data_IF_849284031590
#
_entry.id   IF_849284031590
#
_cell.length_a   1.000
_cell.length_b   1.000
_cell.length_c   1.000
_cell.angle_alpha   90.00
_cell.angle_beta   90.00
_cell.angle_gamma   90.00
#
_symmetry.space_group_name_H-M   'P 1'
#
loop_
_entity.id
_entity.type
_entity.pdbx_description
1 polymer ?
#
# COMPACT_ATOMS: atom_id res chain seq x y z
N UNK A 1 -49.01 19.41 -14.37
CA UNK A 1 -47.97 20.36 -13.33
C UNK A 1 -48.02 21.75 -13.39
N UNK A 2 -48.69 22.00 -14.26
CA UNK A 2 -48.92 23.88 -14.46
C UNK A 2 -50.29 23.96 -14.92
N UNK A 3 -51.41 23.99 -14.04
CA UNK A 3 -52.86 24.11 -14.67
C UNK A 3 -53.52 25.87 -14.38
N UNK A 4 -52.77 26.68 -14.47
CA UNK A 4 -53.09 28.18 -14.63
C UNK A 4 -51.97 28.97 -14.90
N UNK A 5 -51.08 28.67 -15.71
CA UNK A 5 -49.72 29.57 -16.27
C UNK A 5 -49.69 29.39 -17.67
N UNK A 6 -49.82 30.33 -18.49
CA UNK A 6 -49.19 30.57 -19.72
C UNK A 6 -47.41 30.30 -19.73
N UNK A 7 -47.30 29.11 -19.94
CA UNK A 7 -46.10 28.64 -20.40
C UNK A 7 -45.55 29.06 -21.62
N UNK A 8 -44.56 30.10 -21.99
CA UNK A 8 -44.13 29.89 -22.91
C UNK A 8 -43.34 28.80 -23.92
N UNK A 9 -44.21 28.43 -25.30
CA UNK A 9 -44.29 27.65 -26.06
C UNK A 9 -42.90 27.56 -27.19
N UNK A 10 -41.36 27.65 -27.38
CA UNK A 10 -41.24 27.56 -28.40
C UNK A 10 -41.41 26.40 -29.69
N UNK A 11 -41.28 26.80 -30.70
CA UNK A 11 -42.10 25.61 -31.96
C UNK A 11 -40.39 25.47 -32.46
N UNK A 12 -40.15 23.92 -32.14
CA UNK A 12 -38.94 23.38 -32.70
C UNK A 12 -39.72 22.17 -33.94
N UNK A 13 -39.70 22.93 -35.46
CA UNK A 13 -40.10 22.11 -36.17
C UNK A 13 -41.97 22.88 -36.39
N UNK A 14 -42.17 21.94 -37.78
CA UNK A 14 -43.28 21.91 -38.10
C UNK A 14 -44.44 20.90 -36.93
N UNK A 15 -44.27 20.26 -36.01
CA UNK A 15 -45.28 19.54 -34.98
C UNK A 15 -45.10 19.24 -33.56
N UNK A 16 -43.98 19.94 -33.08
CA UNK A 16 -43.25 19.85 -31.77
C UNK A 16 -43.14 21.23 -31.18
N UNK A 17 -44.30 21.37 -30.07
CA UNK A 17 -44.14 22.12 -29.16
C UNK A 17 -43.30 21.82 -27.81
N UNK A 18 -42.37 22.57 -27.16
CA UNK A 18 -41.48 21.98 -26.69
C UNK A 18 -41.15 24.04 -25.74
N UNK A 19 -41.43 23.34 -24.55
CA UNK A 19 -41.19 24.51 -23.53
C UNK A 19 -39.82 24.23 -22.51
N UNK A 20 -39.13 25.70 -23.01
CA UNK A 20 -37.52 25.71 -22.03
C UNK A 20 -38.14 26.56 -20.99
N UNK A 21 -37.74 25.23 -19.57
CA UNK A 21 -38.19 25.53 -18.20
C UNK A 21 -36.54 25.83 -17.94
N UNK A 22 -36.40 26.73 -16.71
CA UNK A 22 -34.71 26.84 -16.11
C UNK A 22 -35.76 26.48 -14.93
N UNK A 23 -34.84 25.77 -14.28
CA UNK A 23 -35.21 25.24 -12.48
C UNK A 23 -33.73 26.00 -12.13
N UNK A 24 -33.98 27.07 -10.88
CA UNK A 24 -33.66 27.62 -10.00
C UNK A 24 -33.60 27.56 -8.71
N UNK A 25 -32.50 27.17 -7.74
CA UNK A 25 -32.52 27.28 -6.29
C UNK A 25 -32.29 27.81 -5.79
N UNK A 26 -32.89 28.72 -4.66
CA UNK A 26 -32.59 29.93 -4.25
C UNK A 26 -32.38 30.06 -2.37
N UNK A 27 -31.16 30.68 -1.59
CA UNK A 27 -31.36 30.10 -0.71
C UNK A 27 -31.92 31.77 0.17
N UNK A 28 -32.91 31.35 0.79
CA UNK A 28 -33.55 32.58 1.12
C UNK A 28 -33.75 32.52 2.93
N UNK A 29 -34.08 33.74 3.56
CA UNK A 29 -34.58 33.60 4.96
C UNK A 29 -36.27 34.16 4.80
N UNK A 30 -36.26 33.45 5.47
CA UNK A 30 -38.00 32.98 5.78
C UNK A 30 -38.56 33.80 7.00
N UNK A 31 -38.99 34.96 6.83
CA UNK A 31 -39.36 35.56 7.77
C UNK A 31 -40.14 35.44 8.77
N UNK A 32 -40.99 34.16 8.15
CA UNK A 32 -42.12 33.85 9.77
C UNK A 32 -41.32 32.61 10.00
N UNK A 33 -40.88 31.78 9.60
CA UNK A 33 -39.80 30.69 10.53
C UNK A 33 -38.90 31.16 10.92
N UNK A 34 -38.52 32.39 10.70
CA UNK A 34 -36.85 32.60 11.29
C UNK A 34 -35.51 31.90 10.44
N UNK A 35 -35.87 31.26 9.65
CA UNK A 35 -35.12 30.46 9.07
C UNK A 35 -34.56 30.12 7.46
N UNK A 36 -33.40 29.87 7.67
CA UNK A 36 -32.55 29.72 6.11
C UNK A 36 -33.13 28.62 5.08
N UNK A 37 -34.24 28.82 4.14
CA UNK A 37 -34.42 27.80 3.46
C UNK A 37 -34.47 28.21 2.09
N UNK A 38 -34.43 26.72 1.47
CA UNK A 38 -33.92 26.38 -0.06
C UNK A 38 -35.16 26.28 -0.62
N UNK A 39 -35.62 27.80 -1.39
CA UNK A 39 -37.30 27.61 -2.29
C UNK A 39 -36.48 27.31 -3.84
N UNK A 40 -37.49 26.67 -4.66
CA UNK A 40 -37.57 26.04 -5.92
C UNK A 40 -38.44 27.16 -6.98
N UNK A 41 -37.67 27.72 -8.08
CA UNK A 41 -38.21 28.55 -8.81
C UNK A 41 -38.26 28.10 -10.27
N UNK A 42 -39.08 27.92 -10.73
CA UNK A 42 -39.84 27.12 -12.08
C UNK A 42 -40.06 28.91 -13.17
N UNK A 43 -39.04 29.03 -14.22
CA UNK A 43 -39.50 30.72 -14.83
C UNK A 43 -38.79 30.18 -15.97
N UNK A 44 -38.95 31.13 -17.31
CA UNK A 44 -38.41 30.84 -18.37
C UNK A 44 -38.38 32.70 -18.55
N UNK A 45 -37.15 32.77 -19.26
CA UNK A 45 -36.15 34.41 -19.85
C UNK A 45 -37.84 35.11 -20.46
N UNK A 46 -38.32 34.54 -21.21
CA UNK A 46 -39.55 34.98 -21.76
C UNK A 46 -40.69 35.20 -21.32
N UNK A 47 -41.03 33.97 -20.07
CA UNK A 47 -42.15 34.12 -19.22
C UNK A 47 -42.12 34.22 -18.21
N UNK A 48 -41.62 35.04 -17.55
CA UNK A 48 -40.83 35.03 -16.23
C UNK A 48 -41.03 33.67 -15.47
N UNK A 49 -41.51 34.02 -14.10
CA UNK A 49 -41.54 32.84 -12.98
C UNK A 49 -42.78 32.21 -13.28
N UNK A 50 -43.03 30.67 -13.24
CA UNK A 50 -44.23 29.82 -13.95
C UNK A 50 -44.90 29.71 -12.53
N UNK A 51 -43.39 28.75 -11.53
CA UNK A 51 -43.85 28.79 -10.28
C UNK A 51 -43.17 28.46 -9.26
N UNK A 52 -43.13 29.17 -8.13
CA UNK A 52 -42.35 29.02 -6.74
C UNK A 52 -42.91 27.80 -5.62
N UNK A 53 -42.21 26.94 -5.26
CA UNK A 53 -42.32 26.22 -4.08
C UNK A 53 -41.24 26.97 -3.22
N UNK A 54 -41.79 27.29 -1.99
CA UNK A 54 -41.18 27.42 -0.67
C UNK A 54 -40.72 26.22 0.11
N UNK A 55 -39.43 26.02 0.49
CA UNK A 55 -38.86 24.65 0.92
C UNK A 55 -39.99 23.54 0.89
N UNK A 56 -39.73 23.45 -0.48
CA UNK A 56 -39.90 21.84 -1.24
C UNK A 56 -40.04 20.82 -0.28
N UNK A 57 -38.56 20.77 0.43
CA UNK A 57 -38.20 19.54 1.47
C UNK A 57 -38.55 19.93 2.75
N UNK A 58 -39.30 19.08 3.44
CA UNK A 58 -39.10 19.35 4.88
C UNK A 58 -37.75 19.45 5.78
N UNK A 59 -36.47 19.20 5.47
CA UNK A 59 -35.35 19.78 6.16
C UNK A 59 -34.61 20.95 5.07
N UNK A 60 -35.30 21.52 4.57
CA UNK A 60 -35.64 23.38 4.31
C UNK A 60 -33.86 22.90 3.27
N UNK A 61 -33.65 21.42 3.02
CA UNK A 61 -32.30 21.82 2.12
C UNK A 61 -31.97 21.35 0.68
N UNK A 62 -31.33 22.25 0.08
CA UNK A 62 -31.20 21.74 -1.86
C UNK A 62 -30.93 20.02 -1.82
N UNK A 63 -31.52 19.69 -3.31
CA UNK A 63 -31.74 18.41 -3.28
C UNK A 63 -30.34 17.73 -4.13
N UNK A 64 -30.09 19.17 -4.67
CA UNK A 64 -28.20 18.53 -5.25
C UNK A 64 -27.25 18.78 -4.34
N UNK A 65 -26.12 18.22 -4.39
CA UNK A 65 -24.87 18.57 -3.92
C UNK A 65 -23.64 18.85 -4.75
N UNK A 66 -23.24 19.71 -4.17
CA UNK A 66 -22.23 20.37 -5.52
C UNK A 66 -20.94 20.70 -4.65
N UNK A 67 -19.80 19.91 -4.88
CA UNK A 67 -18.66 19.99 -4.59
C UNK A 67 -17.78 20.96 -5.48
N UNK A 68 -17.06 22.11 -4.67
CA UNK A 68 -16.30 23.34 -5.75
C UNK A 68 -14.57 22.89 -4.57
N UNK A 69 -14.13 22.57 -5.88
CA UNK A 69 -12.61 22.17 -6.22
C UNK A 69 -11.91 23.07 -6.10
N UNK A 70 -11.80 24.40 -6.53
CA UNK A 70 -10.57 25.60 -6.71
C UNK A 70 -12.26 26.47 -7.37
N UNK A 71 -11.76 27.72 -6.74
CA UNK A 71 -12.34 28.88 -7.03
C UNK A 71 -11.55 30.15 -7.61
N UNK A 72 -11.56 30.76 -8.67
CA UNK A 72 -10.69 31.68 -9.08
C UNK A 72 -11.20 32.78 -8.44
N UNK A 73 -10.55 33.93 -8.86
CA UNK A 73 -11.04 35.42 -7.82
C UNK A 73 -12.06 35.64 -8.97
N UNK A 74 -12.76 35.54 -10.01
CA UNK A 74 -13.48 35.62 -10.84
C UNK A 74 -14.87 34.82 -10.37
N UNK A 75 -14.90 34.05 -9.00
CA UNK A 75 -15.73 33.07 -8.78
C UNK A 75 -16.13 32.33 -9.49
N UNK A 76 -14.95 32.01 -10.70
CA UNK A 76 -14.80 30.23 -11.61
C UNK A 76 -14.75 29.21 -10.85
N UNK A 77 -15.02 27.85 -10.67
CA UNK A 77 -15.04 26.96 -10.66
C UNK A 77 -14.13 25.88 -11.82
N UNK A 78 -12.78 25.49 -10.70
CA UNK A 78 -11.87 24.71 -11.99
C UNK A 78 -11.44 23.44 -11.17
N UNK A 79 -10.98 22.74 -12.74
CA UNK A 79 -10.36 21.31 -11.59
C UNK A 79 -9.34 21.08 -11.38
N UNK A 80 -8.51 20.15 -11.13
CA UNK A 80 -7.29 20.05 -11.46
C UNK A 80 -6.29 20.51 -12.57
N UNK A 81 -6.71 20.17 -13.97
CA UNK A 81 -6.08 20.30 -15.51
C UNK A 81 -6.45 21.53 -15.80
N UNK A 82 -6.71 22.67 -15.23
CA UNK A 82 -6.74 24.43 -15.24
C UNK A 82 -5.76 24.39 -15.78
N UNK A 83 -4.79 24.29 -14.53
CA UNK A 83 -3.15 24.93 -14.58
C UNK A 83 -2.31 24.05 -15.27
N UNK A 84 -2.68 22.50 -15.68
CA UNK A 84 -1.84 21.66 -16.26
C UNK A 84 -2.22 21.94 -17.72
N UNK A 85 -3.27 22.54 -18.37
CA UNK A 85 -3.22 22.98 -19.46
C UNK A 85 -2.46 23.49 -20.86
N UNK A 86 -2.26 24.65 -19.97
CA UNK A 86 -1.30 25.92 -20.65
C UNK A 86 0.03 25.21 -20.59
N UNK A 87 0.37 24.51 -19.93
CA UNK A 87 1.99 23.68 -20.36
C UNK A 87 1.75 22.50 -21.25
N UNK A 88 0.38 21.66 -21.25
CA UNK A 88 0.16 20.90 -22.27
C UNK A 88 0.35 21.67 -23.84
N UNK A 89 0.08 22.82 -24.24
CA UNK A 89 -0.73 23.29 -24.88
C UNK A 89 1.01 23.91 -25.44
N UNK A 90 2.27 24.34 -24.92
CA UNK A 90 3.39 24.93 -24.93
C UNK A 90 3.98 23.44 -25.46
N UNK A 91 4.03 22.67 -24.92
CA UNK A 91 4.45 21.61 -25.22
C UNK A 91 3.87 20.61 -26.51
N UNK A 92 2.99 20.76 -26.99
CA UNK A 92 1.94 20.49 -28.02
C UNK A 92 2.63 21.46 -29.43
N UNK A 93 2.65 23.17 -28.97
CA UNK A 93 3.74 23.88 -29.83
C UNK A 93 4.55 23.63 -30.05
N UNK A 94 5.53 23.20 -28.78
CA UNK A 94 6.94 23.13 -29.25
C UNK A 94 7.67 22.48 -29.98
N UNK A 95 6.88 20.80 -29.82
CA UNK A 95 7.06 20.06 -30.36
C UNK A 95 6.64 19.81 -32.66
N UNK A 96 5.40 20.60 -32.63
CA UNK A 96 5.26 20.79 -33.92
C UNK A 96 6.02 21.90 -34.51
N UNK A 97 6.58 23.06 -33.87
CA UNK A 97 7.76 23.89 -34.29
C UNK A 97 9.08 22.99 -34.29
N UNK A 98 9.23 22.08 -33.22
CA UNK A 98 10.39 21.80 -33.57
C UNK A 98 10.61 20.49 -34.79
N UNK A 99 9.78 19.64 -34.98
CA UNK A 99 9.46 19.41 -36.22
C UNK A 99 9.56 20.08 -37.45
N UNK A 100 8.80 21.10 -37.47
CA UNK A 100 8.91 22.04 -39.10
C UNK A 100 10.23 22.43 -38.96
N UNK A 101 11.03 22.83 -37.94
CA UNK A 101 12.18 23.67 -37.97
C UNK A 101 13.48 22.13 -38.14
N UNK A 102 12.98 21.11 -38.27
CA UNK A 102 14.17 20.22 -38.56
C UNK A 102 14.09 20.20 -40.23
N UNK A 103 12.70 19.91 -40.28
CA UNK A 103 12.01 19.59 -42.12
C UNK A 103 12.61 20.77 -42.67
N UNK A 104 12.62 22.10 -42.10
CA UNK A 104 13.11 23.53 -42.87
C UNK A 104 14.29 23.64 -42.74
N UNK A 105 15.41 23.83 -43.81
CA UNK A 105 16.43 24.74 -43.86
C UNK A 105 16.13 26.32 -44.26
N UNK A 106 17.04 27.02 -44.19
CA UNK A 106 17.01 28.30 -44.43
C UNK A 106 18.47 28.25 -45.10
N UNK A 107 18.97 28.96 -46.21
CA UNK A 107 20.46 28.61 -46.83
C UNK A 107 20.27 30.59 -47.02
N UNK A 108 21.00 31.31 -47.18
CA UNK A 108 21.70 32.82 -47.52
C UNK A 108 22.48 31.95 -48.43
N UNK A 109 22.83 32.88 -49.71
CA UNK A 109 23.54 32.53 -50.88
C UNK A 109 23.55 34.12 -51.29
N UNK A 110 25.18 34.81 -51.83
CA UNK A 110 25.39 35.59 -52.88
C UNK A 110 25.01 35.10 -54.01
N UNK A 111 24.62 35.72 -54.97
CA UNK A 111 24.44 35.90 -56.76
C UNK A 111 25.44 35.32 -57.36
N UNK A 112 26.48 35.42 -56.77
CA UNK A 112 27.60 35.03 -57.31
C UNK A 112 28.52 33.49 -57.12
N UNK A 113 27.55 32.73 -56.02
CA UNK A 113 28.26 31.87 -55.67
C UNK A 113 27.16 30.36 -56.27
N UNK A 114 26.15 30.63 -56.96
CA UNK A 114 25.56 29.89 -57.38
C UNK A 114 25.78 29.35 -59.23
N UNK A 115 25.65 28.59 -59.45
CA UNK A 115 25.91 28.55 -61.18
C UNK A 115 23.95 28.60 -61.75
N UNK A 116 23.31 27.76 -61.04
CA UNK A 116 22.08 28.20 -61.59
C UNK A 116 20.79 27.72 -59.83
N UNK A 117 20.20 28.51 -59.70
CA UNK A 117 19.63 28.59 -58.95
C UNK A 117 18.19 27.87 -58.33
N UNK A 118 17.49 27.34 -59.70
CA UNK A 118 16.60 26.21 -59.18
C UNK A 118 17.76 25.28 -59.11
N UNK A 119 18.33 24.58 -59.75
CA UNK A 119 18.37 23.24 -59.81
C UNK A 119 19.45 23.35 -57.94
N UNK A 120 20.04 24.66 -57.53
CA UNK A 120 20.51 24.15 -55.74
C UNK A 120 19.26 24.16 -55.28
N UNK A 121 18.43 24.80 -55.23
CA UNK A 121 17.02 25.09 -54.32
C UNK A 121 16.50 23.43 -54.24
N UNK A 122 16.34 23.07 -55.73
CA UNK A 122 15.98 21.56 -55.54
C UNK A 122 16.78 20.71 -55.34
N UNK A 123 17.93 20.48 -55.69
CA UNK A 123 18.70 19.55 -54.54
C UNK A 123 19.27 20.00 -52.95
N UNK A 124 19.28 21.25 -52.50
CA UNK A 124 19.46 21.75 -51.60
C UNK A 124 18.18 21.16 -50.98
N UNK A 125 17.21 20.74 -51.20
CA UNK A 125 15.52 20.41 -50.59
C UNK A 125 16.12 18.68 -50.31
N UNK A 126 16.94 18.31 -50.57
CA UNK A 126 16.67 16.70 -50.55
C UNK A 126 17.70 16.38 -49.41
N UNK A 127 17.62 15.47 -48.37
CA UNK A 127 18.34 15.46 -47.24
C UNK A 127 19.79 14.31 -47.12
N UNK A 128 20.21 14.43 -48.74
CA UNK A 128 21.30 13.74 -49.28
C UNK A 128 21.91 14.19 -50.42
N UNK A 129 21.66 15.11 -50.77
CA UNK A 129 22.18 15.79 -52.30
C UNK A 129 23.67 16.30 -51.73
N UNK A 130 24.09 16.25 -53.54
CA UNK A 130 25.65 17.02 -53.53
C UNK A 130 25.59 18.11 -54.62
N UNK A 131 25.74 19.47 -54.06
CA UNK A 131 25.51 20.46 -54.61
C UNK A 131 26.36 21.11 -55.21
N UNK A 132 26.98 21.87 -56.59
CA UNK A 132 28.06 21.95 -56.97
C UNK A 132 27.79 23.33 -56.58
N UNK A 133 28.93 24.24 -56.51
CA UNK A 133 29.50 25.53 -55.77
C UNK A 133 30.56 26.27 -56.81
N UNK A 134 30.48 27.15 -56.89
CA UNK A 134 31.45 28.17 -57.86
C UNK A 134 32.83 27.67 -56.92
N UNK A 135 33.90 27.71 -57.58
CA UNK A 135 34.98 27.78 -56.62
C UNK A 135 35.34 28.90 -56.12
N UNK A 136 36.09 28.98 -54.55
CA UNK A 136 35.85 29.74 -53.40
C UNK A 136 34.88 30.34 -52.80
N UNK A 137 33.76 29.79 -53.44
CA UNK A 137 32.42 30.70 -52.52
C UNK A 137 32.46 29.84 -51.22
N UNK A 138 32.78 28.35 -50.79
CA UNK A 138 32.56 28.10 -49.47
C UNK A 138 33.83 28.72 -48.50
N UNK A 139 34.93 28.99 -49.50
CA UNK A 139 36.09 29.44 -48.36
C UNK A 139 35.90 30.94 -48.06
N UNK A 140 35.53 31.60 -49.25
CA UNK A 140 34.62 33.53 -48.86
C UNK A 140 33.96 33.16 -48.06
N UNK A 141 32.80 32.46 -47.62
CA UNK A 141 32.02 32.73 -46.82
C UNK A 141 30.29 32.98 -47.14
N UNK A 142 30.49 32.90 -48.81
CA UNK A 142 29.26 33.26 -49.84
C UNK A 142 28.26 32.41 -49.61
N UNK A 143 28.05 31.51 -48.88
CA UNK A 143 27.22 30.65 -48.56
C UNK A 143 26.93 30.43 -47.32
N UNK A 144 25.67 31.24 -46.89
CA UNK A 144 25.64 30.74 -45.44
C UNK A 144 24.43 30.11 -44.54
N UNK A 145 24.88 28.99 -44.10
CA UNK A 145 23.05 28.05 -43.58
C UNK A 145 22.96 28.73 -42.34
N UNK A 146 21.43 29.34 -41.59
CA UNK A 146 21.44 29.19 -40.97
C UNK A 146 20.42 27.80 -40.01
N UNK A 147 21.20 27.52 -39.39
CA UNK A 147 21.29 26.10 -38.81
C UNK A 147 20.65 26.44 -37.21
N UNK A 148 18.93 26.09 -37.14
CA UNK A 148 18.11 26.02 -36.28
C UNK A 148 18.67 25.67 -34.66
N UNK A 149 19.96 24.92 -34.98
CA UNK A 149 20.17 23.66 -33.53
C UNK A 149 20.32 24.40 -32.11
N UNK A 150 20.77 25.55 -31.93
CA UNK A 150 20.68 26.25 -30.97
C UNK A 150 19.28 26.73 -30.20
N UNK A 151 18.72 26.89 -31.10
CA UNK A 151 17.03 27.14 -31.32
C UNK A 151 16.12 25.40 -30.80
N UNK A 152 16.65 24.63 -31.39
CA UNK A 152 15.86 23.30 -31.08
C UNK A 152 16.12 23.08 -30.06
N UNK A 153 17.36 23.36 -29.36
CA UNK A 153 17.81 22.75 -28.17
C UNK A 153 17.23 23.50 -26.83
N UNK A 154 17.02 24.72 -27.50
CA UNK A 154 16.67 25.64 -26.43
C UNK A 154 15.22 25.08 -26.15
N UNK A 155 14.38 25.41 -26.87
CA UNK A 155 12.57 24.78 -26.90
C UNK A 155 12.84 23.01 -26.56
N UNK A 156 13.29 21.85 -27.07
CA UNK A 156 13.56 21.00 -26.29
C UNK A 156 13.97 20.83 -24.79
N UNK A 157 14.79 21.90 -24.24
CA UNK A 157 14.91 22.19 -22.82
C UNK A 157 13.84 22.47 -22.10
N UNK A 158 13.06 23.77 -22.56
CA UNK A 158 11.90 24.21 -22.18
C UNK A 158 10.92 23.04 -21.73
N UNK A 159 10.67 22.62 -23.32
CA UNK A 159 9.78 21.30 -23.36
C UNK A 159 9.90 20.08 -22.02
N UNK A 160 10.65 19.90 -21.76
CA UNK A 160 11.04 18.52 -20.63
C UNK A 160 11.26 19.71 -19.46
N UNK A 161 11.46 21.08 -19.16
CA UNK A 161 10.90 21.43 -18.11
C UNK A 161 9.67 21.45 -17.92
N UNK A 162 8.76 21.58 -19.07
CA UNK A 162 7.59 21.72 -18.84
C UNK A 162 6.81 20.66 -18.30
N UNK A 163 7.34 19.44 -18.84
CA UNK A 163 7.22 17.83 -18.51
C UNK A 163 7.04 17.83 -17.19
N UNK A 164 8.54 18.07 -16.35
CA UNK A 164 8.88 17.84 -15.01
C UNK A 164 7.71 18.70 -14.45
N UNK A 165 7.60 20.12 -14.75
CA UNK A 165 6.42 20.83 -14.54
C UNK A 165 4.71 20.36 -13.96
N UNK A 166 4.54 19.54 -14.92
CA UNK A 166 3.30 18.97 -15.41
C UNK A 166 3.36 17.78 -13.67
N UNK A 167 4.42 17.08 -14.11
CA UNK A 167 4.89 16.38 -13.04
C UNK A 167 4.28 16.32 -11.28
N UNK A 168 5.21 17.88 -11.34
CA UNK A 168 5.10 18.35 -9.95
C UNK A 168 3.62 19.07 -9.55
N UNK A 169 2.78 19.90 -10.65
CA UNK A 169 2.05 20.00 -10.29
C UNK A 169 0.45 19.18 -10.77
N UNK A 170 0.68 17.58 -11.19
CA UNK A 170 -0.37 17.05 -10.81
C UNK A 170 -0.42 16.28 -10.05
N UNK A 171 0.95 16.40 -8.53
CA UNK A 171 0.66 16.41 -7.63
C UNK A 171 1.09 14.43 -7.47
N UNK A 172 1.17 13.73 -9.13
CA UNK A 172 1.04 12.08 -8.86
C UNK A 172 2.82 11.94 -8.95
N UNK A 173 3.11 11.12 -8.04
CA UNK A 173 4.55 10.37 -8.14
C UNK A 173 4.88 9.74 -9.10
N UNK A 174 6.02 9.08 -9.36
CA UNK A 174 6.00 8.30 -10.94
C UNK A 174 5.68 6.61 -10.52
N UNK A 175 5.64 6.20 -9.08
CA UNK A 175 4.92 4.88 -8.28
C UNK A 175 3.40 4.80 -8.80
N UNK A 176 2.16 6.02 -8.95
CA UNK A 176 1.56 6.51 -8.76
C UNK A 176 1.03 6.13 -9.97
N UNK A 177 2.04 6.46 -10.85
CA UNK A 177 1.73 6.44 -12.45
C UNK A 177 2.45 5.15 -13.13
N UNK A 178 2.75 4.53 -12.42
CA UNK A 178 3.22 3.05 -12.78
C UNK A 178 4.37 3.04 -13.90
N UNK A 179 4.97 4.12 -13.48
CA UNK A 179 6.68 4.25 -14.15
C UNK A 179 7.84 3.69 -13.18
N UNK A 180 7.54 3.44 -11.99
CA UNK A 180 8.64 2.61 -10.87
C UNK A 180 8.76 1.58 -11.69
N UNK A 181 10.12 1.55 -11.93
CA UNK A 181 10.69 -0.11 -12.33
C UNK A 181 11.45 -1.03 -11.19
N UNK A 182 11.41 -0.09 -10.01
CA UNK A 182 12.28 -0.79 -8.75
C UNK A 182 11.38 -1.54 -8.39
N UNK A 183 11.57 -3.35 -8.63
CA UNK A 183 11.19 -4.05 -7.76
C UNK A 183 11.61 -3.68 -6.19
N UNK A 184 10.62 -3.85 -5.39
CA UNK A 184 10.44 -3.30 -3.73
C UNK A 184 9.83 -4.32 -3.43
N UNK A 185 9.12 -4.77 -2.02
CA UNK A 185 8.42 -5.19 -1.20
C UNK A 185 7.03 -4.56 -1.33
N UNK A 186 5.94 -5.39 -1.57
CA UNK A 186 4.80 -5.37 -1.45
C UNK A 186 4.14 -4.07 -0.41
N UNK A 187 5.22 -4.26 0.30
CA UNK A 187 4.77 -2.82 1.55
C UNK A 187 5.12 -1.41 1.15
N UNK A 188 6.25 -1.47 0.67
CA UNK A 188 7.00 -0.55 0.70
C UNK A 188 6.28 0.32 -1.42
N UNK A 189 5.65 -0.87 -1.78
CA UNK A 189 5.21 -0.55 -3.32
C UNK A 189 3.48 0.36 -2.31
N UNK A 190 2.88 0.00 -1.71
CA UNK A 190 1.91 -0.04 -0.80
C UNK A 190 2.30 1.76 -0.80
N UNK A 191 2.70 1.59 0.28
CA UNK A 191 3.47 2.85 1.23
C UNK A 191 3.49 4.19 0.25
N UNK A 192 4.47 4.01 -0.93
CA UNK A 192 4.84 5.12 -1.87
C UNK A 192 3.28 4.95 -3.08
N UNK A 193 2.49 4.40 -3.02
CA UNK A 193 1.51 4.57 -3.86
C UNK A 193 0.42 5.60 -2.71
N UNK A 194 0.10 5.66 -1.77
CA UNK A 194 -0.31 5.96 -0.78
C UNK A 194 0.19 7.60 -0.50
N UNK A 195 1.55 7.86 -0.64
CA UNK A 195 2.29 8.79 -0.54
C UNK A 195 2.41 9.73 -1.73
N UNK A 196 1.84 8.90 -2.65
CA UNK A 196 1.98 9.27 -4.24
C UNK A 196 0.41 9.70 -4.42
N UNK A 197 -0.27 9.83 -3.57
CA UNK A 197 -1.72 10.07 -3.38
C UNK A 197 -1.82 11.76 -2.79
N UNK A 198 -0.91 11.48 -1.79
CA UNK A 198 -0.48 12.74 -1.31
C UNK A 198 -0.66 13.82 -1.72
N UNK A 199 -0.70 14.43 -3.25
CA UNK A 199 -0.26 15.33 -4.28
C UNK A 199 -2.09 15.65 -4.27
N UNK A 200 -3.17 14.25 -4.71
CA UNK A 200 -4.21 14.44 -4.52
C UNK A 200 -4.93 14.82 -3.73
N UNK A 201 -4.83 14.90 -2.43
CA UNK A 201 -5.24 14.85 -1.08
C UNK A 201 -6.50 16.09 -0.78
N UNK A 202 -6.39 16.88 -1.60
CA UNK A 202 -7.18 18.02 -1.29
C UNK A 202 -8.51 17.42 -2.28
N UNK A 203 -8.32 17.26 -3.48
CA UNK A 203 -9.28 16.35 -4.11
C UNK A 203 -10.03 15.78 -3.76
N UNK A 204 -9.03 14.49 -3.02
CA UNK A 204 -10.10 13.29 -2.87
C UNK A 204 -10.67 13.78 -1.34
N UNK A 205 -10.40 14.86 -0.52
CA UNK A 205 -10.87 15.46 0.70
C UNK A 205 -12.25 15.79 0.47
N UNK A 206 -12.43 16.66 -0.94
CA UNK A 206 -13.80 17.64 -1.62
C UNK A 206 -14.92 16.46 -2.21
N UNK A 207 -13.81 15.53 -2.49
CA UNK A 207 -14.95 14.09 -3.01
C UNK A 207 -15.38 13.92 -2.06
N UNK A 208 -14.67 13.37 -0.65
CA UNK A 208 -15.43 12.63 0.41
C UNK A 208 -16.34 13.79 1.56
N UNK A 209 -16.18 14.76 1.07
CA UNK A 209 -16.90 15.83 1.95
C UNK A 209 -18.16 15.82 1.37
N UNK A 210 -17.99 15.57 -0.26
CA UNK A 210 -19.05 15.53 -1.42
C UNK A 210 -19.90 13.81 -1.00
N UNK A 211 -20.01 12.89 -1.13
CA UNK A 211 -20.04 11.64 -0.30
C UNK A 211 -20.54 11.34 0.75
N UNK A 212 -19.87 12.32 1.71
CA UNK A 212 -20.92 12.95 3.01
C UNK A 212 -22.15 13.53 2.91
N UNK A 213 -21.66 14.95 2.39
CA UNK A 213 -22.94 15.44 2.30
C UNK A 213 -24.23 14.72 1.44
N UNK A 214 -23.63 14.08 0.56
CA UNK A 214 -25.02 13.54 -0.52
C UNK A 214 -25.59 12.24 0.81
N UNK A 215 -24.77 11.44 1.27
CA UNK A 215 -25.12 10.09 2.34
C UNK A 215 -26.32 10.62 3.25
N UNK A 216 -25.46 12.32 4.04
CA UNK A 216 -26.51 12.87 5.45
C UNK A 216 -27.66 13.39 4.33
N UNK A 217 -28.07 13.98 3.04
CA UNK A 217 -29.38 14.32 2.85
C UNK A 217 -29.52 13.05 2.26
N UNK A 218 -29.41 11.78 1.82
CA UNK A 218 -30.04 10.57 1.42
C UNK A 218 -30.65 9.77 2.41
N UNK A 219 -29.69 9.86 3.85
CA UNK A 219 -30.50 9.64 5.44
C UNK A 219 -31.58 10.46 5.56
N UNK A 220 -31.39 11.67 5.35
CA UNK A 220 -32.19 12.99 5.92
C UNK A 220 -33.72 11.97 4.85
N UNK A 221 -33.81 12.19 3.23
CA UNK A 221 -35.01 11.83 2.71
C UNK A 221 -35.20 10.74 3.16
N UNK A 222 -34.62 9.65 3.44
CA UNK A 222 -35.64 8.77 3.87
C UNK A 222 -36.23 8.27 5.27
N UNK A 223 -35.20 8.90 5.98
CA UNK A 223 -36.21 9.31 7.53
C UNK A 223 -37.33 10.03 7.31
N UNK A 224 -37.57 11.00 6.48
CA UNK A 224 -38.90 11.96 6.30
C UNK A 224 -39.80 11.15 4.77
N UNK A 225 -39.63 10.74 3.98
CA UNK A 225 -40.57 10.59 2.90
C UNK A 225 -40.37 8.69 3.40
N UNK A 226 -39.97 7.70 3.86
CA UNK A 226 -39.84 6.48 3.58
C UNK A 226 -40.93 5.60 4.81
N UNK A 227 -42.29 5.81 4.42
CA UNK A 227 -43.31 5.32 5.32
C UNK A 227 -44.08 4.42 5.25
N UNK A 228 -43.26 3.20 3.63
CA UNK A 228 -43.75 2.43 3.58
C UNK A 228 -42.85 1.18 4.59
N UNK A 229 -43.66 -0.26 4.92
CA UNK A 229 -43.62 -1.39 5.33
C UNK A 229 -42.62 -2.04 4.50
N UNK A 230 -41.62 -2.60 5.41
CA UNK A 230 -40.30 -2.87 4.47
C UNK A 230 -39.88 -4.51 5.07
N UNK A 231 -40.21 -5.68 4.57
CA UNK A 231 -39.38 -7.28 5.17
C UNK A 231 -38.07 -7.08 4.98
N UNK A 232 -37.12 -7.46 5.91
CA UNK A 232 -35.58 -7.56 5.54
C UNK A 232 -35.03 -8.82 5.52
N UNK A 233 -34.64 -9.31 5.28
CA UNK A 233 -34.13 -10.78 5.41
C UNK A 233 -32.58 -11.49 5.26
N UNK A 234 -32.22 -11.46 7.08
CA UNK A 234 -31.08 -11.63 7.05
C UNK A 234 -30.46 -13.16 6.99
N UNK A 235 -29.60 -13.78 5.86
CA UNK A 235 -29.63 -15.09 5.35
C UNK A 235 -28.33 -15.25 6.08
N UNK A 236 -28.09 -15.39 7.13
CA UNK A 236 -26.85 -15.87 8.19
C UNK A 236 -26.57 -17.52 7.81
N UNK A 237 -25.60 -17.88 7.11
CA UNK A 237 -25.41 -19.40 7.16
C UNK A 237 -25.29 -20.22 8.36
N UNK A 238 -24.76 -19.50 9.76
CA UNK A 238 -24.69 -20.11 11.02
C UNK A 238 -25.76 -19.82 11.53
N UNK A 239 -26.48 -19.02 11.67
CA UNK A 239 -27.72 -19.03 12.39
C UNK A 239 -29.22 -18.59 12.16
N UNK A 240 -29.32 -18.91 10.38
CA UNK A 240 -30.60 -19.21 10.07
C UNK A 240 -30.75 -18.01 9.59
N UNK A 241 -32.39 -18.29 8.74
CA UNK A 241 -33.04 -17.11 8.25
C UNK A 241 -33.74 -16.45 9.38
N UNK A 242 -33.46 -14.79 9.60
CA UNK A 242 -34.51 -13.92 10.19
C UNK A 242 -35.15 -12.80 9.56
N UNK A 243 -36.18 -12.87 9.74
CA UNK A 243 -37.36 -11.83 9.01
C UNK A 243 -37.43 -10.77 9.52
N UNK A 244 -36.99 -9.42 9.26
CA UNK A 244 -37.22 -8.14 10.37
C UNK A 244 -38.16 -7.10 9.44
N UNK A 245 -39.12 -6.89 10.38
CA UNK A 245 -40.47 -6.01 9.72
C UNK A 245 -40.07 -4.21 10.04
N UNK A 246 -39.82 -3.26 8.83
CA UNK A 246 -39.41 -1.97 9.54
C UNK A 246 -41.45 -1.58 8.99
N UNK A 247 -41.16 -0.56 9.82
CA UNK A 247 -42.53 0.50 9.48
C UNK A 247 -43.78 0.11 9.77
N UNK A 248 -44.31 -1.04 10.37
CA UNK A 248 -45.10 -1.94 10.65
C UNK A 248 -45.86 -1.18 11.49
N UNK A 249 -45.53 -0.34 12.59
CA UNK A 249 -46.21 -0.17 13.79
C UNK A 249 -45.56 1.43 14.27
N UNK A 250 -45.94 2.05 15.37
CA UNK A 250 -45.52 3.69 15.32
C UNK A 250 -44.56 3.16 16.36
N UNK A 251 -43.79 2.09 17.26
CA UNK A 251 -42.73 1.61 18.05
C UNK A 251 -41.58 1.59 16.97
N UNK A 252 -41.77 1.15 15.75
CA UNK A 252 -41.03 0.15 14.45
C UNK A 252 -40.56 1.04 13.33
N UNK A 253 -41.41 3.03 13.60
CA UNK A 253 -41.45 3.52 12.63
C UNK A 253 -39.54 4.06 12.45
N UNK A 254 -39.46 4.80 11.28
CA UNK A 254 -38.05 5.17 10.94
C UNK A 254 -38.34 6.58 11.66
N UNK A 255 -37.17 6.87 12.60
CA UNK A 255 -37.49 8.21 13.54
C UNK A 255 -36.20 9.24 12.96
N UNK A 256 -36.07 10.43 12.93
CA UNK A 256 -34.81 11.23 12.55
C UNK A 256 -33.65 10.84 13.42
N UNK A 257 -33.00 10.10 13.19
CA UNK A 257 -32.09 9.77 13.98
C UNK A 257 -30.55 10.67 14.17
N UNK A 258 -29.37 10.59 14.94
CA UNK A 258 -27.89 11.14 14.59
C UNK A 258 -27.34 10.23 13.95
N UNK A 259 -26.91 9.79 12.87
CA UNK A 259 -25.83 8.98 12.21
C UNK A 259 -24.45 9.58 12.56
N UNK A 260 -23.44 9.05 12.89
CA UNK A 260 -21.95 9.01 12.60
C UNK A 260 -21.86 8.47 11.46
N UNK A 261 -21.14 9.29 10.67
CA UNK A 261 -20.83 8.75 9.34
C UNK A 261 -19.70 8.79 9.36
N UNK A 262 -18.78 7.63 9.06
CA UNK A 262 -17.05 7.74 8.81
C UNK A 262 -17.10 6.99 7.75
N UNK A 263 -16.72 8.05 6.58
CA UNK A 263 -16.33 7.55 5.33
C UNK A 263 -15.00 7.21 5.34
N UNK A 264 -14.26 6.21 4.69
CA UNK A 264 -12.70 5.79 4.05
C UNK A 264 -12.73 5.59 3.00
N UNK A 265 -12.26 6.49 2.14
CA UNK A 265 -11.49 6.78 0.40
C UNK A 265 -10.18 5.85 0.78
N UNK A 266 -10.66 4.26 -0.01
CA UNK A 266 -9.62 3.36 -0.39
C UNK A 266 -9.83 3.29 -2.16
N UNK A 267 -8.41 3.09 -1.93
CA UNK A 267 -8.12 2.62 -3.63
C UNK A 267 -8.59 1.56 -3.96
N UNK A 268 -9.62 1.45 -5.33
CA UNK A 268 -9.99 0.34 -5.83
C UNK A 268 -8.62 -0.75 -5.74
N UNK A 269 -8.18 -1.38 -4.67
CA UNK A 269 -7.59 -2.47 -5.11
C UNK A 269 -7.03 -3.59 -4.31
N UNK A 270 -8.68 -3.69 -3.53
CA UNK A 270 -8.58 -5.13 -3.18
C UNK A 270 -9.00 -6.29 -4.58
N UNK A 271 -8.14 -6.20 -5.34
CA UNK A 271 -7.76 -7.44 -6.39
C UNK A 271 -7.60 -8.17 -5.52
N UNK A 272 -7.83 -9.85 -6.29
CA UNK A 272 -7.64 -11.13 -5.65
C UNK A 272 -6.26 -11.48 -5.15
N UNK A 273 -5.01 -10.69 -6.18
CA UNK A 273 -3.73 -11.01 -5.69
C UNK A 273 -3.32 -10.11 -4.66
N UNK A 274 -3.78 -8.69 -4.25
CA UNK A 274 -3.57 -7.96 -3.31
C UNK A 274 -3.77 -8.91 -1.69
N UNK A 275 -5.00 -9.12 -1.79
CA UNK A 275 -5.67 -9.87 -0.63
C UNK A 275 -4.71 -11.36 -0.55
N UNK A 276 -4.40 -11.82 -1.59
CA UNK A 276 -3.51 -13.00 -1.39
C UNK A 276 -1.84 -12.92 -0.86
N UNK A 277 -1.51 -11.55 -1.70
CA UNK A 277 -0.38 -10.99 -1.21
C UNK A 277 -0.10 -10.57 0.43
N UNK A 278 -1.37 -10.21 0.90
CA UNK A 278 -1.71 -10.02 2.35
C UNK A 278 -1.38 -11.14 3.65
N UNK A 279 -2.21 -12.41 2.77
CA UNK A 279 -2.46 -13.68 3.41
C UNK A 279 -1.33 -14.45 3.50
N UNK A 280 -0.63 -13.98 2.04
CA UNK A 280 1.18 -14.53 2.13
C UNK A 280 1.96 -14.25 3.14
N UNK A 281 2.04 -12.53 3.56
CA UNK A 281 2.68 -12.07 4.45
C UNK A 281 2.22 -12.55 5.65
N UNK A 282 0.77 -12.90 6.21
CA UNK A 282 0.37 -13.32 7.37
C UNK A 282 0.43 -14.83 7.25
N UNK A 283 0.63 -15.67 6.47
CA UNK A 283 1.18 -17.10 6.31
C UNK A 283 2.69 -16.99 7.34
N UNK A 284 4.01 -16.02 6.21
CA UNK A 284 4.67 -16.41 6.86
C UNK A 284 5.42 -15.56 8.02
N UNK A 285 4.91 -15.07 8.57
CA UNK A 285 4.80 -14.54 10.10
C UNK A 285 4.66 -15.67 10.90
N UNK A 286 3.21 -16.10 10.31
CA UNK A 286 2.43 -17.18 11.57
C UNK A 286 3.03 -18.85 11.36
N UNK A 287 3.34 -19.29 10.13
CA UNK A 287 4.00 -20.28 9.98
C UNK A 287 5.41 -21.08 10.98
N UNK A 288 6.53 -20.35 11.38
CA UNK A 288 7.29 -20.54 11.74
C UNK A 288 6.90 -20.11 13.36
N UNK A 289 5.78 -19.42 14.25
CA UNK A 289 5.09 -19.56 15.27
C UNK A 289 4.31 -20.37 15.41
N UNK A 290 3.55 -20.82 14.51
CA UNK A 290 2.41 -21.74 15.39
C UNK A 290 1.88 -22.44 13.93
N UNK A 291 2.74 -23.25 13.61
CA UNK A 291 2.21 -24.11 12.25
C UNK A 291 0.96 -24.88 12.45
N UNK A 292 0.09 -25.51 13.43
CA UNK A 292 -1.08 -26.10 13.22
C UNK A 292 -1.92 -25.01 13.16
N UNK A 293 -1.75 -23.16 13.10
CA UNK A 293 -2.89 -22.69 13.14
C UNK A 293 -3.21 -22.89 11.62
N UNK A 294 -1.78 -22.98 10.72
CA UNK A 294 -1.84 -22.77 8.96
C UNK A 294 -2.94 -23.65 8.30
N UNK A 295 -3.49 -25.17 8.50
CA UNK A 295 -4.93 -25.76 8.14
C UNK A 295 -6.13 -24.58 8.18
N UNK A 296 -6.10 -24.53 9.21
CA UNK A 296 -7.54 -23.58 9.62
C UNK A 296 -7.59 -22.04 8.76
N UNK A 297 -6.36 -21.31 8.82
CA UNK A 297 -6.38 -20.04 8.00
C UNK A 297 -6.56 -20.52 6.36
N UNK A 298 -5.74 -21.63 5.78
CA UNK A 298 -6.11 -21.79 4.30
C UNK A 298 -7.80 -21.41 4.03
N UNK A 299 -8.59 -22.18 4.54
CA UNK A 299 -10.12 -21.43 3.81
C UNK A 299 -10.44 -20.16 3.99
N UNK A 300 -10.24 -19.23 5.17
CA UNK A 300 -10.35 -18.39 5.25
C UNK A 300 -9.67 -17.50 4.65
N UNK A 301 -8.19 -17.76 3.70
CA UNK A 301 -7.68 -16.96 2.77
C UNK A 301 -8.31 -17.36 1.42
N UNK A 302 -8.95 -18.55 1.57
CA UNK A 302 -10.16 -18.45 0.40
C UNK A 302 -11.05 -17.95 -0.06
N UNK A 303 -11.43 -18.20 0.97
CA UNK A 303 -12.68 -17.55 1.19
C UNK A 303 -13.25 -15.86 0.96
N UNK A 304 -12.04 -15.65 1.86
CA UNK A 304 -11.52 -13.32 1.54
C UNK A 304 -11.35 -14.35 0.03
N UNK A 305 -10.78 -14.45 -0.54
CA UNK A 305 -10.09 -14.29 -2.16
C UNK A 305 -11.21 -14.55 -2.87
N UNK A 306 -13.07 -15.38 -3.01
CA UNK A 306 -13.81 -15.21 -3.40
C UNK A 306 -13.14 -16.58 -4.37
N UNK A 307 -12.32 -17.81 -4.18
CA UNK A 307 -12.09 -18.76 -4.60
C UNK A 307 -13.30 -19.66 -4.88
N UNK A 308 -13.40 -19.99 -6.29
CA UNK A 308 -14.56 -21.74 -6.64
C UNK A 308 -13.88 -22.84 -5.47
N UNK A 309 -12.43 -22.88 -5.48
CA UNK A 309 -12.24 -24.39 -4.94
C UNK A 309 -12.48 -24.39 -3.39
N UNK A 310 -13.15 -23.33 -2.51
CA UNK A 310 -13.73 -23.16 -1.27
C UNK A 310 -14.18 -24.69 -1.30
N UNK A 311 -15.46 -25.10 -1.87
CA UNK A 311 -16.70 -26.16 -1.70
C UNK A 311 -15.48 -27.13 -1.72
N UNK A 312 -14.48 -27.63 -2.82
CA UNK A 312 -13.50 -28.74 -2.84
C UNK A 312 -12.44 -28.53 -1.46
N UNK A 313 -11.89 -27.61 -1.05
CA UNK A 313 -11.02 -27.74 0.36
C UNK A 313 -11.54 -27.92 1.53
N UNK A 314 -13.03 -27.28 1.68
CA UNK A 314 -13.77 -28.00 2.66
C UNK A 314 -14.40 -29.17 2.61
N UNK A 315 -14.87 -29.75 1.93
CA UNK A 315 -14.33 -31.10 1.57
C UNK A 315 -13.35 -31.87 2.15
N UNK A 316 -11.87 -31.54 1.18
CA UNK A 316 -10.49 -32.10 1.70
C UNK A 316 -10.41 -32.60 3.02
N UNK A 317 -10.73 -31.09 3.74
CA UNK A 317 -10.28 -30.99 5.17
C UNK A 317 -11.37 -31.51 5.93
N UNK A 318 -12.58 -31.63 5.84
CA UNK A 318 -13.59 -32.79 6.50
C UNK A 318 -12.96 -33.72 6.03
N UNK A 319 -13.06 -34.71 4.70
CA UNK A 319 -12.28 -35.97 4.88
C UNK A 319 -10.85 -36.16 5.87
N UNK A 320 -10.01 -35.17 6.15
CA UNK A 320 -8.37 -35.25 6.49
C UNK A 320 -8.87 -35.40 8.06
N UNK A 321 -10.02 -34.10 8.61
CA UNK A 321 -10.40 -34.28 10.05
C UNK A 321 -10.62 -35.96 10.48
N UNK A 322 -11.68 -36.24 9.35
CA UNK A 322 -12.27 -37.61 9.70
C UNK A 322 -11.54 -38.49 9.66
N UNK A 323 -10.78 -38.75 8.35
CA UNK A 323 -9.35 -39.47 8.67
C UNK A 323 -7.99 -39.57 9.95
N UNK A 324 -8.42 -38.28 10.22
CA UNK A 324 -7.09 -37.58 11.37
C UNK A 324 -7.42 -38.25 12.85
N UNK A 325 -9.35 -38.27 13.32
CA UNK A 325 -10.56 -39.18 14.01
C UNK A 325 -10.36 -40.81 14.13
N UNK A 326 -10.22 -40.86 12.44
CA UNK A 326 -10.40 -42.54 12.60
C UNK A 326 -8.81 -43.15 12.94
N UNK A 327 -8.16 -42.58 12.78
CA UNK A 327 -6.17 -43.02 12.95
C UNK A 327 -6.08 -42.82 14.16
N UNK A 328 -6.86 -41.89 15.34
CA UNK A 328 -6.53 -41.60 16.62
C UNK A 328 -7.36 -42.88 17.13
N UNK A 329 -8.51 -43.31 16.56
CA UNK A 329 -9.37 -44.23 16.83
C UNK A 329 -8.76 -45.44 16.85
N UNK A 330 -7.98 -45.80 16.28
CA UNK A 330 -7.32 -46.99 15.47
C UNK A 330 -5.63 -47.02 16.31
N UNK A 331 -5.44 -46.56 16.78
CA UNK A 331 -3.98 -46.34 17.29
C UNK A 331 -4.01 -46.31 18.76
N UNK A 332 -5.40 -45.62 19.49
CA UNK A 332 -5.17 -45.41 20.66
C UNK A 332 -4.98 -46.97 21.53
N UNK A 333 -5.15 -48.44 21.53
CA UNK A 333 -4.64 -49.34 21.90
C UNK A 333 -3.09 -49.91 22.32
N UNK A 334 -3.01 -48.95 21.06
CA UNK A 334 -1.15 -49.34 20.47
C UNK A 334 -0.54 -48.58 21.47
N UNK A 335 -1.17 -47.05 21.85
CA UNK A 335 -0.50 -45.51 22.40
C UNK A 335 -0.48 -45.97 24.11
N UNK A 336 -1.45 -47.02 24.10
CA UNK A 336 -1.93 -47.12 25.93
C UNK A 336 -0.59 -48.06 25.89
N UNK A 337 -0.20 -49.43 25.13
CA UNK A 337 0.55 -49.93 25.26
C UNK A 337 2.19 -49.58 25.54
N UNK A 338 2.62 -48.49 24.37
CA UNK A 338 3.79 -48.25 24.36
C UNK A 338 3.80 -47.50 25.48
N UNK A 339 2.75 -46.59 26.02
CA UNK A 339 3.05 -45.82 27.42
C UNK A 339 3.27 -46.71 28.60
N UNK A 340 2.27 -48.05 28.83
CA UNK A 340 2.67 -48.63 30.14
C UNK A 340 4.22 -49.43 29.69
N UNK A 341 5.05 -49.57 28.71
CA UNK A 341 6.53 -50.14 28.66
C UNK A 341 6.88 -48.91 29.07
N UNK A 342 6.81 -47.63 29.06
CA UNK A 342 7.85 -47.02 28.94
C UNK A 342 7.57 -46.31 30.30
N UNK A 343 6.26 -46.29 30.53
CA UNK A 343 6.12 -46.18 32.63
C UNK A 343 7.19 -46.99 33.48
N UNK A 344 6.83 -48.29 33.05
CA UNK A 344 7.96 -49.48 33.29
C UNK A 344 9.35 -49.15 33.14
N UNK A 345 9.77 -49.00 32.18
CA UNK A 345 11.11 -48.32 32.01
C UNK A 345 11.77 -47.33 33.20
N UNK A 346 10.47 -46.32 32.96
CA UNK A 346 10.45 -44.91 33.98
C UNK A 346 10.76 -45.43 35.04
N UNK A 347 10.12 -46.11 35.91
CA UNK A 347 9.91 -46.48 37.00
C UNK A 347 11.50 -47.81 37.41
N UNK A 348 11.57 -48.75 36.11
CA UNK A 348 12.56 -49.36 36.85
C UNK A 348 13.95 -48.21 36.62
N UNK A 349 13.98 -47.71 36.14
CA UNK A 349 15.29 -45.89 36.49
C UNK A 349 15.25 -45.38 37.38
N UNK A 350 14.10 -45.27 38.15
CA UNK A 350 13.62 -44.71 39.49
C UNK A 350 14.11 -45.61 40.58
N UNK A 351 13.91 -46.54 40.06
CA UNK A 351 14.90 -47.72 41.46
C UNK A 351 15.72 -47.67 41.22
N UNK A 352 16.60 -47.98 40.20
CA UNK A 352 18.01 -47.68 40.22
C UNK A 352 19.05 -46.66 40.35
N UNK A 353 18.17 -45.16 40.02
CA UNK A 353 18.64 -44.11 40.59
C UNK A 353 18.59 -44.04 42.47
N UNK A 354 17.12 -44.56 42.76
CA UNK A 354 17.14 -44.29 44.66
C UNK A 354 18.43 -45.10 45.07
N UNK A 355 18.20 -46.33 44.33
CA UNK A 355 19.10 -47.23 44.99
C UNK A 355 20.95 -46.65 44.95
N UNK A 356 20.89 -45.82 44.01
CA UNK A 356 22.21 -45.25 43.75
C UNK A 356 22.27 -44.15 45.23
N UNK A 357 21.25 -43.69 44.84
CA UNK A 357 21.15 -42.52 46.07
C UNK A 357 21.22 -42.77 47.62
N UNK A 358 20.59 -44.16 47.80
CA UNK A 358 20.98 -44.74 49.27
C UNK A 358 22.01 -45.36 49.22
N UNK A 359 23.28 -45.73 48.42
CA UNK A 359 24.34 -46.36 48.29
C UNK A 359 25.49 -45.20 48.87
N UNK A 360 24.95 -43.90 47.77
CA UNK A 360 25.88 -42.66 47.90
C UNK A 360 25.54 -41.66 49.88
N UNK A 361 24.33 -41.95 50.07
CA UNK A 361 23.71 -41.51 51.44
C UNK A 361 24.71 -42.39 52.47
N UNK A 362 24.66 -43.29 52.42
CA UNK A 362 25.34 -43.87 53.36
C UNK A 362 26.69 -43.99 53.42
N UNK A 363 27.38 -44.07 52.07
CA UNK A 363 28.34 -43.43 52.20
C UNK A 363 28.79 -42.12 52.68
N UNK A 364 27.97 -41.14 52.21
CA UNK A 364 28.29 -39.32 52.99
C UNK A 364 28.41 -39.63 54.59
N UNK A 365 27.46 -40.74 54.80
CA UNK A 365 27.26 -40.85 56.55
C UNK A 365 28.42 -41.44 57.16
N UNK A 366 28.97 -42.20 56.37
CA UNK A 366 30.13 -42.95 56.52
C UNK A 366 31.69 -41.73 56.80
N UNK A 367 31.53 -40.68 55.49
CA UNK A 367 32.52 -39.97 55.63
C UNK A 367 32.59 -39.19 56.65
N UNK A 368 30.62 -38.75 57.00
CA UNK A 368 31.10 -37.58 58.55
C UNK A 368 30.84 -38.38 59.93
N UNK A 369 30.92 -39.39 59.68
CA UNK A 369 31.13 -40.01 60.99
C UNK A 369 33.08 -40.37 60.71
N UNK A 370 33.48 -40.32 60.29
CA UNK A 370 35.20 -40.19 59.83
C UNK A 370 35.69 -39.37 60.64
N UNK A 371 34.86 -37.65 59.80
CA UNK A 371 35.05 -36.28 59.87
C UNK A 371 34.76 -35.63 61.19
N UNK A 372 34.01 -36.12 61.71
CA UNK A 372 33.58 -35.76 63.26
C UNK A 372 34.48 -36.01 64.00
N UNK A 373 35.32 -37.30 63.91
CA UNK A 373 36.33 -38.12 64.67
C UNK A 373 37.63 -37.17 64.51
N UNK A 374 37.99 -36.66 63.68
CA UNK A 374 39.32 -35.67 63.18
C UNK A 374 38.99 -34.29 63.23
N UNK A 375 37.78 -33.63 63.83
CA UNK A 375 37.69 -32.29 63.97
C UNK A 375 37.48 -32.22 65.59
N UNK A 376 37.68 -32.97 66.28
CA UNK A 376 37.68 -32.90 68.01
C UNK A 376 39.19 -32.88 68.55
N UNK A 377 40.13 -34.07 67.38
CA UNK A 377 41.58 -34.04 67.81
C UNK A 377 42.30 -32.76 67.69
N UNK A 378 41.88 -31.72 66.62
CA UNK A 378 42.76 -30.49 66.01
C UNK A 378 42.74 -29.48 66.83
N UNK A 379 41.46 -29.08 67.82
CA UNK A 379 41.62 -28.03 69.04
C UNK A 379 42.22 -28.31 69.99
N UNK A 380 42.98 -29.15 69.97
CA UNK A 380 43.38 -29.27 71.23
C UNK A 380 45.32 -29.34 70.91
N UNK A 381 45.84 -29.06 69.84
CA UNK A 381 47.23 -29.27 69.13
C UNK A 381 47.45 -27.48 68.29
N UNK A 382 46.95 -26.62 68.82
CA UNK A 382 48.00 -25.14 68.78
C UNK A 382 48.13 -24.43 69.84
N UNK A 383 48.39 -25.01 71.19
CA UNK A 383 49.02 -24.21 72.00
C UNK A 383 50.63 -25.20 72.46
N UNK A 384 50.99 -26.14 72.08
CA UNK A 384 52.50 -26.23 72.28
C UNK A 384 53.38 -26.74 71.25
N UNK A 385 54.67 -25.92 71.46
CA UNK A 385 55.73 -25.62 70.98
C UNK A 385 56.79 -25.41 69.66
N UNK A 386 56.60 -24.05 69.56
CA UNK A 386 57.66 -23.83 69.19
C UNK A 386 59.19 -24.47 69.16
N UNK A 387 60.00 -25.11 69.00
CA UNK A 387 61.38 -24.51 69.19
C UNK A 387 62.15 -26.03 68.52
N UNK A 388 63.61 -26.03 67.41
CA UNK A 388 64.42 -26.30 67.31
C UNK A 388 64.53 -27.22 66.13
N UNK A 389 66.31 -27.11 65.59
CA UNK A 389 66.16 -27.86 64.17
C UNK A 389 67.35 -28.75 64.47
N UNK A 390 67.58 -29.49 62.71
CA UNK A 390 68.36 -29.55 62.25
C UNK A 390 68.87 -31.73 62.36
N UNK A 391 69.21 -32.10 61.47
CA UNK A 391 69.80 -33.34 60.57
C UNK A 391 69.76 -34.54 60.95
N UNK A 392 70.25 -35.91 60.35
CA UNK A 392 71.34 -35.82 58.83
C UNK A 392 71.21 -37.31 58.57
N UNK A 393 70.96 -36.93 56.84
CA UNK A 393 71.60 -37.92 56.04
C UNK A 393 71.48 -39.78 55.78
N UNK A 394 70.47 -39.89 54.28
CA UNK A 394 71.36 -40.71 53.47
C UNK A 394 72.04 -41.90 53.46
N UNK A 395 72.39 -43.19 52.62
CA UNK A 395 72.61 -43.20 50.78
C UNK A 395 72.12 -44.03 49.91
N UNK A 396 72.31 -43.71 48.90
CA UNK A 396 72.74 -43.81 47.44
C UNK A 396 71.77 -45.32 47.17
N UNK A 397 72.29 -45.67 45.92
CA UNK A 397 71.72 -45.21 44.13
C UNK A 397 71.95 -46.19 42.81
N UNK A 398 72.28 -46.54 41.68
CA UNK A 398 72.03 -45.47 40.54
C UNK A 398 71.11 -45.81 39.48
N UNK A 399 71.66 -44.50 38.41
CA UNK A 399 71.10 -44.86 37.07
C UNK A 399 70.40 -46.00 36.42
N UNK A 400 69.86 -45.14 35.35
CA UNK A 400 70.01 -44.65 33.71
C UNK A 400 68.65 -43.83 32.98
N UNK A 401 69.07 -43.25 32.15
CA UNK A 401 68.16 -42.36 31.29
C UNK A 401 67.03 -43.28 30.43
N UNK A 402 66.04 -42.61 29.66
CA UNK A 402 66.10 -41.42 28.87
C UNK A 402 64.63 -40.66 28.65
N UNK A 403 64.77 -39.38 28.15
CA UNK A 403 63.35 -39.07 27.42
C UNK A 403 62.63 -37.71 26.92
N UNK A 404 62.86 -36.60 26.44
CA UNK A 404 62.24 -35.53 26.03
C UNK A 404 60.64 -35.21 26.13
N UNK A 405 59.63 -34.06 26.93
CA UNK A 405 59.82 -32.79 26.81
C UNK A 405 58.67 -32.58 25.55
N UNK A 406 57.42 -31.83 25.69
CA UNK A 406 56.90 -30.24 24.75
C UNK A 406 56.09 -29.55 25.81
N UNK A 407 56.10 -27.96 25.98
CA UNK A 407 55.55 -27.46 26.67
C UNK A 407 54.97 -26.08 25.78
N UNK A 408 53.79 -25.76 25.49
CA UNK A 408 53.06 -25.19 26.24
C UNK A 408 53.41 -23.36 25.77
N UNK A 409 52.51 -22.58 25.00
CA UNK A 409 51.56 -21.15 25.74
C UNK A 409 50.92 -20.07 24.88
N UNK A 410 49.52 -19.70 25.07
CA UNK A 410 48.87 -18.66 24.99
C UNK A 410 49.72 -17.16 24.10
N UNK A 411 48.77 -16.66 23.55
CA UNK A 411 47.93 -15.14 24.05
C UNK A 411 47.50 -14.50 22.93
N UNK A 412 46.26 -13.83 22.76
CA UNK A 412 45.74 -12.72 22.53
C UNK A 412 46.02 -11.68 21.16
N UNK A 413 44.64 -11.70 20.32
CA UNK A 413 44.20 -10.43 19.93
C UNK A 413 44.72 -9.41 19.06
N UNK A 414 43.82 -9.37 17.98
CA UNK A 414 43.57 -7.28 17.59
C UNK A 414 43.78 -7.33 15.83
N UNK A 415 42.45 -6.78 15.41
CA UNK A 415 42.20 -5.54 14.74
C UNK A 415 42.61 -6.19 12.68
N UNK A 416 41.53 -5.81 12.25
CA UNK A 416 41.09 -5.54 11.15
C UNK A 416 42.35 -5.07 9.87
N UNK A 417 41.82 -5.84 8.69
CA UNK A 417 42.56 -5.34 7.25
C UNK A 417 41.31 -5.63 6.28
N UNK A 418 41.02 -4.62 5.06
CA UNK A 418 40.49 -4.37 3.66
C UNK A 418 41.11 -5.74 2.80
N UNK A 419 40.19 -5.29 1.90
CA UNK A 419 40.34 -6.00 0.57
C UNK A 419 41.71 -6.63 -0.44
N UNK A 420 42.14 -7.05 -1.06
CA UNK A 420 42.85 -6.66 -2.20
C UNK A 420 41.85 -7.86 -3.74
N UNK A 421 42.12 -7.43 -5.13
CA UNK A 421 41.35 -7.23 -6.02
C UNK A 421 41.73 -8.24 -7.00
N UNK A 422 40.47 -8.70 -7.69
CA UNK A 422 40.57 -9.04 -9.34
C UNK A 422 41.97 -9.87 -9.55
N UNK A 423 41.94 -11.46 -9.58
CA UNK A 423 42.40 -12.31 -11.03
C UNK A 423 41.23 -13.39 -11.37
N UNK A 424 40.72 -13.87 -12.63
CA UNK A 424 41.44 -14.06 -13.78
C UNK A 424 41.11 -13.44 -14.70
N UNK A 425 41.22 -13.22 -16.02
CA UNK A 425 41.12 -13.14 -17.13
C UNK A 425 41.95 -14.23 -17.16
N UNK A 426 41.28 -15.25 -18.58
CA UNK A 426 42.24 -15.53 -19.54
C UNK A 426 41.20 -16.36 -20.65
N UNK A 427 41.23 -15.62 -22.31
CA UNK A 427 41.33 -16.58 -23.70
C UNK A 427 40.68 -16.09 -24.40
#
# INVERSE_FOLDING_TARGET
>A
MFKDINVVWEQSGAKEKRARIIESWYKEFDTDTQSWGWNRYLWNMQGGIYKVEISPFKQKTHPFVISKFYIDEKNRWYGLFRDIKPMQDYINFSENRMVNMMGSFKAMFEEDAVSNIEDFIENMSLDNSVVKVRSGALKDGKIQFLQHHADLNALSQKAEQKRALIKILSGLNDESLGVAVNRQSGVAITQRRESGLMGLQDYLKISDDMDRLLCEKILGFVSHYFTQEQVFSIVDKKVGERYFSINSNESNTIRPCKFDLIFKTQLKTEAKDERFSHWNELLKVISPIRPELVPELLPLMLKDIDSPLIADLEEVLAQAQEAQEQMQQANAPLQEQMQQLEIMKLQAQIKELEAKAIKYTQQGALAQSHTQSEGINQVATIESLENESFSAVTPKAPKQVKASKKRNKNALGSTWQKYSSAHNLKL
#
